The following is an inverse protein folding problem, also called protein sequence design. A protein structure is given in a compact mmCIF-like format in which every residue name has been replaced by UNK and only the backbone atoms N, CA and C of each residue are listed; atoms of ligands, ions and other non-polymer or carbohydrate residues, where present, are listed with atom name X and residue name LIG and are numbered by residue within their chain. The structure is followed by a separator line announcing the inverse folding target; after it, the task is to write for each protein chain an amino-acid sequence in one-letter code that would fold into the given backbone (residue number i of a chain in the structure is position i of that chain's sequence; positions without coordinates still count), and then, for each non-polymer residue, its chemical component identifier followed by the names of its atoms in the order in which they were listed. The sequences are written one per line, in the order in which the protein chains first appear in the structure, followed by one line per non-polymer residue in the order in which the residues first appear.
data_IF_095396670594
#
_entry.id   IF_095396670594
#
_cell.length_a   1.000
_cell.length_b   1.000
_cell.length_c   1.000
_cell.angle_alpha   90.00
_cell.angle_beta   90.00
_cell.angle_gamma   90.00
#
_symmetry.space_group_name_H-M   'P 1'
#
loop_
_entity.id
_entity.type
_entity.pdbx_description
1 polymer ?
#
# COMPACT_ATOMS: atom_id res chain seq x y z
N UNK A 1 24.43 -54.96 2.32
CA UNK A 1 22.78 -55.81 1.95
C UNK A 1 22.21 -54.45 1.19
N UNK A 2 21.70 -54.72 0.03
CA UNK A 2 21.38 -53.45 -0.83
C UNK A 2 19.88 -53.99 -0.29
N UNK A 3 19.21 -52.70 0.04
CA UNK A 3 17.43 -52.68 -0.67
C UNK A 3 16.81 -52.05 -1.39
N UNK A 4 16.40 -52.52 -2.39
CA UNK A 4 15.52 -52.15 -3.53
C UNK A 4 14.41 -51.49 -3.27
N UNK A 5 14.26 -49.56 -3.76
CA UNK A 5 13.33 -49.14 -3.85
C UNK A 5 12.26 -49.49 -5.19
N UNK A 6 11.25 -49.63 -4.85
CA UNK A 6 10.31 -49.95 -5.73
C UNK A 6 8.83 -49.02 -5.77
N UNK A 7 9.82 -48.64 -7.38
CA UNK A 7 8.88 -47.12 -7.21
C UNK A 7 7.16 -47.62 -8.21
N UNK A 8 6.22 -47.44 -7.50
CA UNK A 8 4.64 -47.57 -7.99
C UNK A 8 4.27 -46.09 -8.37
N UNK A 9 4.63 -46.51 -9.46
CA UNK A 9 3.53 -45.33 -10.68
C UNK A 9 2.07 -45.26 -10.83
N UNK A 10 1.54 -44.45 -9.92
CA UNK A 10 0.16 -44.46 -10.30
C UNK A 10 -0.53 -43.33 -11.42
N UNK A 11 -0.75 -43.87 -12.70
CA UNK A 11 -1.74 -43.28 -13.61
C UNK A 11 -3.17 -43.27 -13.19
N UNK A 12 -3.55 -42.19 -12.94
CA UNK A 12 -4.88 -41.58 -13.40
C UNK A 12 -5.23 -40.85 -14.29
N UNK A 13 -6.09 -41.26 -14.79
CA UNK A 13 -6.85 -41.27 -15.77
C UNK A 13 -8.08 -40.33 -15.89
N UNK A 14 -8.47 -38.83 -16.89
CA UNK A 14 -9.11 -37.98 -16.33
C UNK A 14 -10.01 -38.08 -17.46
N UNK A 15 -11.37 -38.30 -17.34
CA UNK A 15 -12.24 -38.60 -18.39
C UNK A 15 -13.14 -37.23 -18.27
N UNK A 16 -13.17 -36.42 -19.67
CA UNK A 16 -13.81 -35.79 -20.01
C UNK A 16 -15.49 -35.94 -20.49
N UNK A 17 -16.11 -35.43 -19.39
CA UNK A 17 -18.11 -35.13 -20.51
C UNK A 17 -17.59 -34.24 -21.15
N UNK A 18 -18.21 -33.90 -21.84
CA UNK A 18 -19.28 -33.07 -22.55
C UNK A 18 -20.04 -33.42 -22.87
N UNK A 19 -21.30 -32.08 -22.05
CA UNK A 19 -22.61 -32.07 -22.47
C UNK A 19 -22.78 -31.15 -24.04
N UNK A 20 -23.46 -31.61 -25.08
CA UNK A 20 -24.15 -30.97 -25.77
C UNK A 20 -25.27 -30.91 -25.74
N UNK A 21 -26.06 -29.45 -25.65
CA UNK A 21 -27.65 -29.23 -24.90
C UNK A 21 -27.86 -28.55 -25.97
N UNK A 22 -28.32 -28.79 -27.72
CA UNK A 22 -29.13 -27.70 -28.71
C UNK A 22 -29.94 -27.35 -28.43
N UNK A 23 -30.86 -26.31 -28.42
CA UNK A 23 -32.37 -25.40 -28.82
C UNK A 23 -33.08 -24.73 -28.38
N UNK A 24 -33.66 -23.75 -28.67
CA UNK A 24 -34.60 -23.49 -29.91
C UNK A 24 -35.01 -22.41 -29.59
N UNK A 25 -34.85 -20.90 -30.24
CA UNK A 25 -35.55 -19.92 -30.74
C UNK A 25 -36.88 -19.31 -30.37
N UNK A 26 -36.89 -17.79 -30.89
CA UNK A 26 -37.82 -17.27 -31.03
C UNK A 26 -38.62 -16.33 -30.04
N UNK A 27 -38.68 -14.77 -29.79
CA UNK A 27 -39.39 -14.43 -30.46
C UNK A 27 -38.32 -12.60 -30.47
N UNK A 28 -38.91 -12.00 -31.87
CA UNK A 28 -38.51 -10.33 -31.69
C UNK A 28 -39.78 -9.59 -31.30
N UNK A 29 -39.60 -8.32 -30.71
CA UNK A 29 -39.97 -7.31 -31.04
C UNK A 29 -39.64 -5.93 -30.61
N UNK A 30 -38.76 -5.12 -31.43
CA UNK A 30 -39.40 -3.89 -31.89
C UNK A 30 -39.75 -2.69 -30.36
N UNK A 31 -38.79 -1.62 -30.87
CA UNK A 31 -38.47 -0.99 -30.82
C UNK A 31 -38.95 0.29 -30.37
N UNK A 32 -37.76 1.13 -30.07
CA UNK A 32 -37.59 2.58 -30.73
C UNK A 32 -36.62 3.51 -29.97
N UNK A 33 -35.83 3.91 -31.01
CA UNK A 33 -35.21 5.08 -31.39
C UNK A 33 -35.86 6.32 -31.47
N UNK A 34 -34.93 7.28 -30.30
CA UNK A 34 -35.29 8.87 -30.10
C UNK A 34 -33.89 9.65 -30.06
N UNK A 35 -33.30 9.87 -30.75
CA UNK A 35 -32.55 11.35 -30.80
C UNK A 35 -33.44 12.40 -30.94
N UNK A 36 -32.64 13.23 -30.72
CA UNK A 36 -32.70 14.78 -31.26
C UNK A 36 -32.10 15.44 -30.20
N UNK A 37 -30.42 15.74 -30.35
CA UNK A 37 -30.02 17.30 -31.24
C UNK A 37 -30.46 18.49 -30.09
N UNK A 38 -28.81 18.94 -30.59
CA UNK A 38 -28.64 20.44 -30.18
C UNK A 38 -29.05 21.94 -30.30
N UNK A 39 -28.31 22.34 -29.19
CA UNK A 39 -28.61 24.39 -29.67
C UNK A 39 -27.43 24.73 -28.59
N UNK A 40 -26.67 25.06 -29.15
CA UNK A 40 -25.95 26.93 -29.05
C UNK A 40 -26.93 27.97 -28.24
N UNK A 41 -26.17 28.55 -28.00
CA UNK A 41 -25.93 30.22 -28.20
C UNK A 41 -25.58 30.59 -26.90
N UNK A 42 -24.22 30.96 -27.37
CA UNK A 42 -23.54 32.25 -26.78
C UNK A 42 -24.42 33.70 -26.34
N UNK A 43 -23.94 34.35 -25.70
CA UNK A 43 -22.70 35.52 -26.13
C UNK A 43 -22.64 36.99 -25.02
N UNK A 44 -21.57 37.10 -24.64
CA UNK A 44 -21.11 38.34 -24.26
C UNK A 44 -21.59 39.34 -23.78
N UNK A 45 -20.58 40.05 -22.88
CA UNK A 45 -20.57 41.66 -22.55
C UNK A 45 -19.86 41.60 -21.43
N UNK A 46 -18.29 42.53 -22.25
CA UNK A 46 -17.65 43.41 -21.91
C UNK A 46 -18.15 44.58 -20.80
N UNK A 47 -17.64 45.50 -20.08
CA UNK A 47 -16.40 46.43 -20.36
C UNK A 47 -15.81 46.85 -18.78
N UNK A 48 -14.83 47.47 -18.95
CA UNK A 48 -14.31 48.86 -18.70
C UNK A 48 -13.83 48.75 -17.14
N UNK A 49 -12.78 49.11 -16.74
CA UNK A 49 -11.52 49.94 -17.00
C UNK A 49 -11.41 51.04 -16.22
N UNK A 50 -10.48 51.51 -15.49
CA UNK A 50 -9.82 52.64 -14.78
C UNK A 50 -8.86 52.96 -14.18
N UNK A 51 -7.72 53.18 -14.88
CA UNK A 51 -6.47 53.73 -14.78
C UNK A 51 -6.71 54.56 -13.31
N UNK A 52 -5.63 55.30 -12.24
CA UNK A 52 -5.05 56.13 -12.83
C UNK A 52 -4.06 56.59 -11.53
N UNK A 53 -2.63 56.69 -11.65
CA UNK A 53 -1.97 57.35 -11.20
C UNK A 53 -0.56 57.53 -9.78
N UNK A 54 0.58 57.28 -10.46
CA UNK A 54 1.47 58.03 -9.65
C UNK A 54 1.73 59.04 -8.90
N UNK A 55 2.77 59.20 -7.79
CA UNK A 55 3.04 60.07 -7.84
C UNK A 55 4.80 60.11 -6.72
N UNK A 56 6.09 60.62 -7.97
CA UNK A 56 7.65 60.84 -7.20
C UNK A 56 7.18 61.35 -5.82
N UNK A 57 8.37 60.70 -4.83
CA UNK A 57 9.89 62.10 -4.35
C UNK A 57 10.59 61.36 -3.76
N UNK A 58 12.15 60.90 -4.50
CA UNK A 58 13.04 61.36 -4.39
C UNK A 58 13.49 61.33 -2.74
N UNK A 59 14.54 61.39 -2.48
CA UNK A 59 15.78 62.00 -0.97
C UNK A 59 16.93 60.77 -1.24
N UNK A 60 18.21 61.36 -1.57
CA UNK A 60 19.32 60.49 -1.50
C UNK A 60 20.16 60.78 -0.04
N UNK A 61 20.64 60.27 0.47
CA UNK A 61 22.03 60.34 0.91
C UNK A 61 22.74 58.94 0.89
N UNK A 62 24.33 59.26 1.05
CA UNK A 62 25.11 58.10 0.75
C UNK A 62 25.77 58.49 2.12
N UNK A 63 26.23 56.75 2.62
CA UNK A 63 27.25 56.81 3.52
C UNK A 63 27.86 54.90 3.45
N UNK A 64 29.17 54.79 2.79
CA UNK A 64 29.62 53.94 2.54
C UNK A 64 30.53 52.90 3.66
N UNK A 65 30.06 51.95 4.20
CA UNK A 65 30.68 51.26 4.91
C UNK A 65 31.12 49.69 4.51
N UNK A 66 32.86 49.47 4.23
CA UNK A 66 33.37 48.02 3.74
C UNK A 66 32.70 46.91 3.71
N UNK A 67 32.22 45.98 3.13
CA UNK A 67 32.39 44.69 2.77
C UNK A 67 33.07 44.02 4.44
N UNK A 68 32.20 42.84 4.01
CA UNK A 68 32.98 41.21 4.00
C UNK A 68 31.92 40.16 3.44
N UNK A 69 32.62 40.04 1.98
CA UNK A 69 32.51 38.65 1.11
C UNK A 69 32.45 37.59 2.24
N UNK A 70 31.42 37.37 2.37
CA UNK A 70 31.29 35.75 2.96
C UNK A 70 30.48 35.30 1.62
N UNK A 71 31.56 34.27 1.15
CA UNK A 71 31.51 33.24 0.23
C UNK A 71 30.42 32.30 0.97
N UNK A 72 29.02 32.29 0.47
CA UNK A 72 28.08 31.23 0.58
C UNK A 72 28.73 30.18 -0.41
N UNK A 73 29.30 28.95 -0.49
CA UNK A 73 29.15 28.49 -1.38
C UNK A 73 27.87 27.84 -0.95
N UNK A 74 27.29 28.12 -2.00
CA UNK A 74 26.32 27.64 -2.43
C UNK A 74 26.38 26.07 -3.20
N UNK A 75 26.08 24.72 -2.07
CA UNK A 75 26.05 23.53 -2.45
C UNK A 75 25.36 23.38 -3.80
N UNK A 76 25.69 23.35 -4.91
CA UNK A 76 25.44 22.93 -6.32
C UNK A 76 24.88 21.47 -6.07
N UNK A 77 23.53 20.94 -5.32
CA UNK A 77 23.17 19.31 -5.53
C UNK A 77 23.62 19.17 -7.24
N UNK A 78 24.50 18.49 -7.69
CA UNK A 78 24.74 18.18 -9.27
C UNK A 78 23.43 16.87 -8.64
N UNK A 79 22.31 17.31 -9.59
CA UNK A 79 21.48 16.43 -9.59
C UNK A 79 22.03 15.12 -10.65
N UNK A 80 21.87 14.33 -9.83
CA UNK A 80 22.41 12.73 -11.06
C UNK A 80 21.83 12.80 -11.91
N UNK A 81 22.51 12.22 -13.35
CA UNK A 81 22.39 12.26 -14.65
C UNK A 81 21.46 11.17 -14.58
N UNK A 82 20.20 11.17 -15.30
CA UNK A 82 19.13 9.91 -15.80
C UNK A 82 19.66 9.06 -16.28
N UNK A 83 19.61 7.62 -15.79
CA UNK A 83 19.70 6.56 -15.65
C UNK A 83 19.39 6.04 -17.47
N UNK A 84 20.13 5.14 -17.91
CA UNK A 84 19.31 5.10 -19.47
C UNK A 84 18.11 3.63 -19.06
N UNK A 85 17.30 3.22 -20.23
CA UNK A 85 16.29 2.71 -20.30
C UNK A 85 16.49 1.17 -19.65
N UNK A 86 15.72 1.52 -18.21
CA UNK A 86 15.84 -0.06 -17.62
C UNK A 86 14.09 -0.44 -16.73
N UNK A 87 13.82 -1.25 -16.20
CA UNK A 87 12.99 -1.89 -15.33
C UNK A 87 13.16 -2.11 -14.25
N UNK A 88 12.85 -1.71 -13.25
CA UNK A 88 12.72 -2.34 -11.70
C UNK A 88 11.37 -2.97 -11.05
N UNK A 89 11.72 -3.98 -10.71
CA UNK A 89 10.73 -5.01 -10.11
C UNK A 89 10.11 -4.73 -9.26
N UNK A 90 9.20 -4.00 -8.19
CA UNK A 90 8.78 -3.69 -6.75
C UNK A 90 7.80 -4.53 -6.05
N UNK A 91 8.09 -5.03 -5.06
CA UNK A 91 7.08 -6.26 -4.98
C UNK A 91 7.04 -5.27 -3.61
N UNK A 92 5.83 -5.05 -3.66
CA UNK A 92 5.10 -3.61 -2.51
C UNK A 92 3.80 -4.25 -1.71
N UNK A 93 3.82 -4.02 -0.42
CA UNK A 93 2.78 -4.56 0.68
C UNK A 93 1.29 -4.00 -0.10
N UNK A 94 0.33 -5.01 -0.20
CA UNK A 94 -1.01 -4.37 -0.86
C UNK A 94 -1.29 -2.77 -0.19
N UNK A 95 -1.24 -2.16 0.79
CA UNK A 95 -1.40 -1.07 1.65
C UNK A 95 -0.68 0.09 0.76
N UNK A 96 0.26 -0.39 0.33
CA UNK A 96 1.03 0.99 -0.73
C UNK A 96 0.43 1.23 -2.07
N UNK A 97 -0.43 0.19 -2.14
CA UNK A 97 -0.56 0.28 -3.86
C UNK A 97 -1.27 1.56 -4.34
N UNK A 98 -1.98 2.67 -3.48
CA UNK A 98 -2.08 3.89 -4.00
C UNK A 98 -1.70 4.84 -3.72
N UNK A 99 -0.20 4.98 -3.04
CA UNK A 99 0.78 5.85 -2.60
C UNK A 99 2.48 5.46 -4.00
N UNK A 100 2.00 4.55 -4.12
CA UNK A 100 3.31 4.36 -4.89
C UNK A 100 2.59 4.79 -6.45
N UNK A 101 1.69 4.69 -6.60
CA UNK A 101 1.51 5.39 -8.27
C UNK A 101 2.02 6.87 -8.15
N UNK A 102 1.37 7.68 -6.82
CA UNK A 102 2.29 9.00 -7.04
C UNK A 102 3.96 9.09 -6.29
N UNK A 103 4.35 8.16 -6.02
CA UNK A 103 5.40 8.39 -5.86
C UNK A 103 6.37 7.60 -7.00
N UNK A 104 6.05 6.58 -8.01
CA UNK A 104 6.37 6.75 -8.95
C UNK A 104 6.99 7.32 -9.86
N UNK A 105 5.59 8.75 -9.84
CA UNK A 105 5.13 9.70 -10.83
C UNK A 105 6.22 10.97 -10.10
N UNK A 106 6.67 10.77 -9.08
CA UNK A 106 7.27 11.69 -8.58
C UNK A 106 9.00 11.40 -9.06
N UNK A 107 9.14 10.15 -8.50
CA UNK A 107 10.43 9.07 -9.04
C UNK A 107 11.39 9.77 -10.71
N UNK A 108 9.90 9.72 -11.87
CA UNK A 108 9.88 9.41 -12.78
C UNK A 108 10.60 10.75 -13.35
N UNK A 109 10.23 11.92 -12.59
CA UNK A 109 10.70 13.35 -12.78
C UNK A 109 11.87 13.62 -12.77
N UNK A 110 12.50 12.83 -12.26
CA UNK A 110 14.08 13.02 -11.70
C UNK A 110 14.78 11.40 -12.58
N UNK A 111 14.14 10.56 -12.96
CA UNK A 111 14.71 9.53 -13.68
C UNK A 111 13.49 8.70 -14.81
N UNK A 112 13.12 9.90 -15.74
CA UNK A 112 12.56 9.59 -16.80
C UNK A 112 12.63 8.05 -17.10
N UNK A 113 13.75 7.61 -17.37
CA UNK A 113 14.12 6.02 -18.31
C UNK A 113 13.95 5.32 -17.74
N UNK A 114 13.62 5.31 -15.87
CA UNK A 114 13.51 3.69 -15.40
C UNK A 114 11.85 3.32 -15.06
N UNK A 115 11.41 2.90 -15.51
CA UNK A 115 10.00 2.06 -15.42
C UNK A 115 10.37 1.30 -14.05
N UNK A 116 9.14 1.64 -13.06
CA UNK A 116 8.86 0.93 -12.32
C UNK A 116 7.28 0.08 -12.16
N UNK A 117 8.09 -1.40 -11.97
CA UNK A 117 6.67 -2.39 -12.73
C UNK A 117 6.32 -3.01 -10.97
N UNK A 118 5.13 -2.75 -10.44
CA UNK A 118 4.50 -2.92 -8.95
C UNK A 118 4.18 -4.16 -8.77
N UNK A 119 4.22 -5.24 -7.89
CA UNK A 119 3.46 -6.05 -7.55
C UNK A 119 2.87 -6.17 -6.38
N UNK A 120 1.66 -6.13 -5.87
CA UNK A 120 1.08 -5.67 -4.24
C UNK A 120 0.53 -6.74 -3.73
N UNK A 121 0.61 -7.43 -3.21
CA UNK A 121 0.20 -8.18 -2.13
C UNK A 121 0.18 -8.17 -0.65
N UNK A 122 -0.33 -9.46 -0.15
CA UNK A 122 0.42 -9.53 1.13
C UNK A 122 2.06 -9.55 1.12
N UNK A 123 2.33 -8.61 2.23
CA UNK A 123 3.96 -8.92 2.65
C UNK A 123 4.83 -10.89 2.56
N UNK A 124 3.34 -11.23 3.34
CA UNK A 124 3.75 -12.59 3.47
C UNK A 124 4.14 -13.43 1.74
N UNK A 125 2.99 -13.30 1.32
CA UNK A 125 2.94 -13.58 -0.26
C UNK A 125 3.78 -13.33 -0.98
N UNK A 126 4.21 -11.88 -0.87
CA UNK A 126 5.45 -11.67 -1.47
C UNK A 126 6.54 -12.02 -1.36
N UNK A 127 7.21 -12.76 -0.29
CA UNK A 127 7.97 -12.92 0.76
C UNK A 127 7.99 -14.48 0.35
N UNK A 128 6.93 -15.06 0.19
CA UNK A 128 7.12 -16.49 -0.27
C UNK A 128 7.67 -16.79 -1.97
N UNK A 129 7.01 -15.68 -2.64
CA UNK A 129 7.12 -15.79 -4.20
C UNK A 129 9.03 -15.15 -4.17
N UNK A 130 9.50 -14.38 -3.20
CA UNK A 130 10.80 -13.98 -3.30
C UNK A 130 12.11 -15.17 -2.96
N UNK A 131 11.29 -16.14 -2.51
CA UNK A 131 12.03 -17.36 -1.63
C UNK A 131 11.87 -18.24 -2.43
N UNK A 132 10.96 -18.49 -3.41
CA UNK A 132 10.65 -19.29 -4.61
C UNK A 132 11.47 -19.14 -5.98
N UNK A 133 11.90 -18.00 -5.88
CA UNK A 133 13.21 -17.10 -6.53
C UNK A 133 11.69 -16.29 -7.86
N UNK A 134 11.09 -15.75 -7.66
CA UNK A 134 10.37 -14.62 -8.51
C UNK A 134 11.34 -13.45 -8.31
N UNK A 135 11.18 -13.19 -9.89
CA UNK A 135 12.36 -11.57 -10.41
C UNK A 135 11.79 -10.30 -9.21
N UNK A 136 12.48 -9.89 -8.71
CA UNK A 136 12.10 -9.04 -7.97
C UNK A 136 13.14 -7.90 -7.30
N UNK A 137 13.67 -7.02 -7.08
CA UNK A 137 14.73 -5.80 -7.70
C UNK A 137 14.25 -4.87 -5.79
N UNK A 138 13.00 -4.30 -5.82
CA UNK A 138 12.87 -4.02 -4.44
C UNK A 138 11.94 -4.61 -3.72
N UNK A 139 12.20 -4.73 -2.25
CA UNK A 139 10.80 -5.69 -1.59
C UNK A 139 10.75 -4.80 -0.24
N UNK A 140 9.03 -3.97 -0.59
CA UNK A 140 8.68 -3.26 0.48
C UNK A 140 7.42 -3.46 1.25
N UNK A 141 7.59 -3.84 2.30
CA UNK A 141 7.18 -4.89 3.79
C UNK A 141 6.43 -4.11 4.18
N UNK A 142 5.18 -4.21 5.08
CA UNK A 142 4.18 -3.83 5.67
C UNK A 142 4.47 -4.36 6.93
N UNK A 143 5.53 -4.77 7.20
CA UNK A 143 6.31 -5.74 8.55
C UNK A 143 7.69 -5.54 8.83
N UNK A 144 8.30 -5.60 9.85
CA UNK A 144 9.71 -6.34 9.92
C UNK A 144 9.68 -7.50 9.91
N UNK A 145 8.87 -8.46 10.56
CA UNK A 145 9.31 -9.82 10.68
C UNK A 145 9.63 -10.40 9.03
N UNK A 146 8.90 -10.23 7.76
CA UNK A 146 9.03 -10.89 6.25
C UNK A 146 10.10 -10.10 5.72
N UNK A 147 11.03 -8.77 6.25
CA UNK A 147 12.48 -8.50 5.85
C UNK A 147 13.33 -8.98 6.35
N UNK A 148 12.91 -9.43 8.22
CA UNK A 148 13.91 -10.30 8.66
C UNK A 148 14.40 -11.54 7.83
N UNK A 149 13.19 -12.37 7.87
CA UNK A 149 13.46 -13.45 7.31
C UNK A 149 14.22 -13.62 5.83
N UNK A 150 14.09 -12.50 4.88
CA UNK A 150 14.69 -12.48 3.74
C UNK A 150 15.73 -12.10 4.36
N UNK A 151 16.06 -11.70 5.27
CA UNK A 151 17.60 -11.24 5.35
C UNK A 151 18.89 -12.07 6.16
N UNK A 152 18.38 -13.09 6.55
CA UNK A 152 19.07 -14.11 7.28
C UNK A 152 20.62 -14.54 6.36
N UNK A 153 21.23 -14.88 7.22
CA UNK A 153 22.69 -15.23 6.53
C UNK A 153 22.92 -15.75 4.99
N UNK A 154 22.21 -16.18 4.42
CA UNK A 154 22.10 -17.20 2.90
C UNK A 154 20.95 -16.08 2.09
N UNK A 155 20.20 -15.31 2.84
CA UNK A 155 19.26 -14.32 2.43
C UNK A 155 18.94 -13.29 1.25
N UNK A 156 18.38 -12.95 0.56
CA UNK A 156 18.41 -12.50 -1.12
C UNK A 156 18.60 -10.72 -0.25
N UNK A 157 18.23 -10.64 0.80
CA UNK A 157 18.27 -9.06 0.84
C UNK A 157 19.69 -8.82 0.47
N UNK A 158 20.22 -7.28 -0.30
CA UNK A 158 21.33 -7.03 -0.13
C UNK A 158 21.91 -6.01 1.05
N UNK A 159 23.06 -6.76 1.42
CA UNK A 159 23.99 -5.91 2.31
C UNK A 159 23.75 -4.34 2.50
N UNK A 160 23.62 -3.50 3.67
CA UNK A 160 23.07 -1.62 3.82
C UNK A 160 22.34 -1.59 3.14
N UNK A 161 21.21 -1.92 2.11
CA UNK A 161 20.61 -1.43 1.10
C UNK A 161 18.70 -1.50 2.24
N UNK A 162 18.88 -2.10 3.16
CA UNK A 162 17.47 -2.34 4.35
C UNK A 162 16.81 -0.86 4.77
N UNK A 163 15.95 0.29 4.72
CA UNK A 163 15.55 1.18 5.15
C UNK A 163 14.43 0.85 5.96
N UNK A 164 14.30 1.84 7.13
CA UNK A 164 12.97 1.66 7.41
C UNK A 164 12.43 3.36 6.71
N UNK A 165 11.10 2.79 6.31
CA UNK A 165 10.76 4.19 5.30
C UNK A 165 9.44 4.99 6.08
N UNK A 166 8.57 4.24 6.79
CA UNK A 166 7.30 4.64 7.37
C UNK A 166 6.95 3.57 8.20
N UNK A 167 5.98 4.52 9.09
CA UNK A 167 5.06 3.98 9.70
C UNK A 167 3.56 3.70 9.50
N UNK A 168 2.84 2.81 9.92
CA UNK A 168 1.78 3.10 9.89
C UNK A 168 0.63 2.73 11.28
N UNK A 169 -0.82 2.70 11.56
CA UNK A 169 -1.23 2.29 12.38
C UNK A 169 -2.37 1.62 11.77
N UNK A 170 -3.09 0.57 12.71
CA UNK A 170 -4.47 -0.52 11.95
C UNK A 170 -5.21 0.64 13.04
N UNK A 171 -6.76 0.37 12.46
CA UNK A 171 -7.84 1.06 12.53
C UNK A 171 -8.87 0.48 12.36
N UNK A 172 -9.90 0.62 13.37
CA UNK A 172 -11.25 -0.04 13.13
C UNK A 172 -11.82 0.67 12.44
N UNK A 173 -12.46 0.36 11.41
CA UNK A 173 -13.33 0.87 10.38
C UNK A 173 -14.99 0.13 10.17
N UNK A 174 -15.91 0.82 9.50
CA UNK A 174 -16.67 0.78 9.51
C UNK A 174 -17.59 1.04 7.85
N UNK A 175 -18.39 0.94 7.47
CA UNK A 175 -19.04 1.10 6.39
C UNK A 175 -20.24 2.41 6.54
N UNK A 176 -20.07 3.82 5.75
CA UNK A 176 -20.96 4.78 6.29
C UNK A 176 -22.49 4.57 6.40
N UNK A 177 -22.93 4.66 7.45
CA UNK A 177 -24.44 4.47 7.71
C UNK A 177 -24.87 2.90 8.41
N UNK A 178 -24.04 2.08 8.50
CA UNK A 178 -23.45 0.82 9.39
C UNK A 178 -24.99 0.58 10.05
N UNK A 179 -24.68 1.95 11.35
CA UNK A 179 -25.54 1.96 12.52
C UNK A 179 -24.77 1.05 12.99
N UNK A 180 -23.35 0.76 13.44
CA UNK A 180 -23.00 -0.30 14.41
C UNK A 180 -22.80 0.22 15.96
N UNK A 181 -22.76 -0.65 16.54
CA UNK A 181 -22.74 -0.32 17.84
C UNK A 181 -21.30 -0.11 18.72
N UNK A 182 -20.48 -0.85 17.61
CA UNK A 182 -18.71 -1.15 17.57
C UNK A 182 -18.01 0.60 18.12
N UNK A 183 -17.65 0.53 18.68
CA UNK A 183 -16.69 1.91 19.24
C UNK A 183 -15.67 1.95 18.94
N UNK A 184 -15.15 0.74 18.58
CA UNK A 184 -13.50 0.49 18.52
C UNK A 184 -13.12 -0.81 19.02
N UNK A 185 -11.74 -1.35 18.90
CA UNK A 185 -11.53 -2.84 18.98
C UNK A 185 -11.88 -3.58 19.94
N UNK A 186 -11.56 -2.89 21.49
CA UNK A 186 -12.45 -3.35 23.00
C UNK A 186 -13.58 -3.78 22.59
N UNK A 187 -14.54 -3.41 21.98
CA UNK A 187 -15.91 -3.66 21.72
C UNK A 187 -16.46 -4.23 20.02
N UNK A 188 -15.09 -5.01 19.37
CA UNK A 188 -15.45 -5.31 18.38
C UNK A 188 -16.32 -6.51 17.77
N UNK A 189 -16.59 -7.04 18.90
CA UNK A 189 -17.21 -8.56 18.85
C UNK A 189 -18.68 -8.13 18.93
N UNK A 190 -19.05 -6.75 19.52
CA UNK A 190 -20.34 -6.38 19.38
C UNK A 190 -20.92 -6.33 17.52
N UNK A 191 -19.94 -6.18 16.87
CA UNK A 191 -20.41 -6.90 15.14
C UNK A 191 -21.33 -7.58 14.77
N UNK A 192 -22.24 -7.38 13.66
CA UNK A 192 -22.73 -8.66 13.34
C UNK A 192 -21.56 -9.46 12.15
N UNK A 193 -20.64 -9.18 12.00
CA UNK A 193 -19.64 -9.45 11.13
C UNK A 193 -18.66 -8.37 11.05
N UNK A 194 -17.38 -9.05 10.87
CA UNK A 194 -15.91 -8.27 10.80
C UNK A 194 -15.25 -8.86 9.69
N UNK A 195 -14.27 -8.07 8.70
CA UNK A 195 -13.51 -8.60 7.85
C UNK A 195 -12.43 -8.56 8.38
N UNK A 196 -11.57 -9.90 8.92
CA UNK A 196 -10.09 -10.05 9.36
C UNK A 196 -9.06 -10.54 8.83
N UNK A 197 -7.78 -9.86 8.14
CA UNK A 197 -6.52 -10.46 7.44
C UNK A 197 -6.40 -11.73 8.27
N UNK A 198 -6.10 -12.67 7.62
CA UNK A 198 -4.89 -13.87 8.38
C UNK A 198 -4.11 -13.36 8.70
N UNK A 199 -3.59 -14.21 9.48
CA UNK A 199 -2.60 -14.33 11.12
C UNK A 199 -0.87 -13.96 10.14
N UNK A 200 -1.11 -14.38 9.11
CA UNK A 200 0.30 -14.20 8.11
C UNK A 200 0.63 -12.67 7.73
N UNK A 201 -0.78 -12.11 7.45
CA UNK A 201 -0.78 -10.79 6.63
C UNK A 201 -0.58 -9.67 8.20
N UNK A 202 0.28 -8.85 7.74
CA UNK A 202 1.03 -7.77 8.34
C UNK A 202 -0.31 -7.48 9.42
N UNK A 203 -1.00 -6.54 8.66
CA UNK A 203 -2.51 -6.04 9.55
C UNK A 203 -3.27 -6.92 10.31
N UNK A 204 -2.89 -8.73 10.19
CA UNK A 204 -4.12 -9.42 10.69
C UNK A 204 -3.12 -9.94 11.87
N UNK A 205 -1.55 -9.78 11.53
CA UNK A 205 -1.32 -9.92 13.02
C UNK A 205 -1.20 -8.89 13.91
N UNK A 206 -0.59 -8.00 13.31
CA UNK A 206 -1.00 -6.52 14.23
C UNK A 206 -2.56 -6.21 14.92
N UNK A 207 -3.20 -6.49 14.27
CA UNK A 207 -4.90 -6.72 14.78
C UNK A 207 -4.44 -7.69 15.76
N UNK A 208 -4.08 -8.92 15.78
CA UNK A 208 -4.12 -9.93 16.93
C UNK A 208 -3.07 -10.02 17.97
N UNK A 209 -2.09 -8.79 17.65
CA UNK A 209 -0.87 -8.55 18.68
C UNK A 209 -1.78 -7.79 19.59
N UNK A 210 -3.01 -6.47 18.83
CA UNK A 210 -3.80 -5.36 19.89
C UNK A 210 -4.71 -6.34 20.88
N UNK A 211 -5.30 -6.99 20.23
CA UNK A 211 -6.16 -8.00 20.96
C UNK A 211 -5.78 -8.80 22.40
N UNK A 212 -4.54 -9.45 21.64
CA UNK A 212 -3.60 -9.86 22.89
C UNK A 212 -4.04 -8.87 24.10
N UNK A 213 -2.90 -7.59 23.91
CA UNK A 213 -2.81 -6.76 24.74
C UNK A 213 -3.63 -6.09 25.07
N UNK A 214 -4.87 -6.36 24.47
CA UNK A 214 -5.98 -5.63 25.17
C UNK A 214 -6.45 -6.60 26.03
N UNK A 215 -6.25 -7.85 26.49
CA UNK A 215 -6.85 -8.76 27.49
C UNK A 215 -7.85 -9.22 26.81
N UNK A 216 -8.25 -9.51 25.43
CA UNK A 216 -9.15 -10.30 24.56
C UNK A 216 -8.83 -11.70 24.24
N UNK A 217 -7.95 -11.59 23.57
CA UNK A 217 -6.93 -12.64 23.52
C UNK A 217 -5.98 -13.52 24.75
N UNK A 218 -6.14 -14.59 24.78
CA UNK A 218 -5.02 -15.61 25.29
C UNK A 218 -3.50 -14.94 24.93
N UNK A 219 -2.60 -14.86 25.61
CA UNK A 219 -0.67 -14.66 25.51
C UNK A 219 -0.51 -15.94 24.74
N UNK A 220 0.55 -15.60 23.39
CA UNK A 220 0.55 -17.13 22.97
C UNK A 220 2.53 -16.19 22.22
N UNK A 221 3.02 -16.97 22.03
CA UNK A 221 4.40 -16.89 21.57
C UNK A 221 4.28 -16.10 20.33
N UNK A 222 3.95 -16.61 19.25
CA UNK A 222 3.90 -16.05 18.10
C UNK A 222 2.34 -15.71 17.82
N UNK A 223 1.44 -14.55 17.87
CA UNK A 223 0.01 -14.20 17.38
C UNK A 223 -0.06 -14.00 16.27
N UNK A 224 0.72 -14.23 15.01
CA UNK A 224 0.41 -14.49 13.94
C UNK A 224 -0.43 -16.55 14.04
N UNK A 225 -0.19 -17.13 14.64
CA UNK A 225 -0.57 -18.44 14.58
C UNK A 225 -1.82 -18.59 15.83
N UNK A 226 -2.60 -17.40 16.57
CA UNK A 226 -3.73 -17.40 16.55
C UNK A 226 -5.10 -17.61 15.36
N UNK A 227 -5.33 -18.38 15.09
CA UNK A 227 -6.41 -18.72 14.50
C UNK A 227 -7.53 -17.53 14.40
N UNK A 228 -8.49 -17.84 13.22
CA UNK A 228 -9.71 -16.69 12.78
C UNK A 228 -10.92 -17.63 14.10
N UNK A 229 -10.83 -19.08 13.77
CA UNK A 229 -11.64 -19.44 14.76
C UNK A 229 -11.61 -19.15 16.50
N UNK A 230 -10.63 -18.93 16.99
CA UNK A 230 -10.14 -18.80 18.56
C UNK A 230 -10.57 -17.38 18.57
N UNK A 231 -10.14 -16.04 17.76
CA UNK A 231 -10.50 -15.14 17.73
C UNK A 231 -12.42 -15.17 18.27
N UNK A 232 -13.10 -15.47 16.63
CA UNK A 232 -14.06 -16.27 16.48
C UNK A 232 -14.82 -16.34 17.81
N UNK A 233 -14.17 -17.19 18.43
CA UNK A 233 -15.02 -17.89 20.22
C UNK A 233 -14.47 -16.75 20.82
N UNK A 234 -13.42 -16.63 21.12
CA UNK A 234 -13.71 -15.43 22.45
C UNK A 234 -14.10 -13.71 22.36
N UNK A 235 -14.64 -13.52 20.77
CA UNK A 235 -15.50 -12.50 20.75
C UNK A 235 -17.11 -12.92 20.68
N UNK A 236 -17.41 -14.25 21.01
CA UNK A 236 -18.75 -14.51 21.43
C UNK A 236 -19.46 -15.45 20.05
N UNK A 237 -18.74 -15.73 19.06
CA UNK A 237 -19.17 -16.54 17.98
C UNK A 237 -19.54 -15.30 16.89
N UNK A 238 -19.22 -14.32 16.94
CA UNK A 238 -19.21 -13.48 15.76
C UNK A 238 -19.00 -13.85 14.20
N UNK A 239 -19.65 -13.70 13.47
CA UNK A 239 -18.79 -14.17 11.97
C UNK A 239 -17.83 -13.25 11.61
N UNK A 240 -16.74 -14.18 11.27
CA UNK A 240 -15.69 -13.62 10.65
C UNK A 240 -14.83 -14.09 9.36
N UNK A 241 -15.23 -13.00 8.23
CA UNK A 241 -14.37 -13.08 7.30
C UNK A 241 -13.10 -13.27 6.80
N UNK A 242 -12.31 -13.86 6.87
CA UNK A 242 -10.87 -14.16 6.36
C UNK A 242 -10.25 -13.58 5.52
N UNK A 243 -9.37 -12.71 4.95
CA UNK A 243 -9.40 -11.82 4.05
C UNK A 243 -7.81 -12.00 3.78
N UNK A 244 -7.21 -12.70 2.68
CA UNK A 244 -5.84 -12.90 2.35
C UNK A 244 -5.13 -11.24 2.45
N UNK A 245 -5.18 -10.39 2.56
CA UNK A 245 -4.59 -9.18 2.18
C UNK A 245 -5.93 -7.91 2.65
N UNK A 246 -4.88 -7.05 3.23
CA UNK A 246 -5.90 -5.85 3.83
C UNK A 246 -6.52 -5.24 2.69
N UNK A 247 -6.29 -4.99 1.30
CA UNK A 247 -7.02 -4.46 0.38
C UNK A 247 -8.57 -5.37 0.13
N UNK A 248 -8.20 -6.43 0.63
CA UNK A 248 -9.99 -7.00 0.63
C UNK A 248 -10.50 -7.02 1.94
N UNK A 249 -9.65 -6.76 2.91
CA UNK A 249 -10.46 -6.07 4.06
C UNK A 249 -11.50 -4.52 3.75
N UNK A 250 -10.58 -3.94 3.54
CA UNK A 250 -10.64 -3.11 3.02
C UNK A 250 -12.08 -2.60 2.25
N UNK A 251 -12.44 -3.31 0.86
CA UNK A 251 -13.27 -3.82 -0.06
C UNK A 251 -14.43 -4.75 0.63
N UNK A 252 -14.51 -5.39 1.88
CA UNK A 252 -15.41 -6.01 2.45
C UNK A 252 -16.17 -4.68 3.07
N UNK A 253 -15.30 -4.01 3.75
CA UNK A 253 -16.15 -3.24 4.81
C UNK A 253 -16.79 -2.19 3.70
N UNK A 254 -16.25 -1.59 3.22
CA UNK A 254 -16.58 -0.33 1.96
C UNK A 254 -17.67 -0.47 1.37
N UNK A 255 -17.59 -1.93 1.05
CA UNK A 255 -18.92 -2.90 -0.08
C UNK A 255 -20.37 -3.04 0.85
N UNK A 256 -20.13 -2.89 2.45
CA UNK A 256 -20.93 -2.81 3.07
C UNK A 256 -21.09 -4.82 3.35
N UNK A 257 -20.51 -5.72 2.69
CA UNK A 257 -20.34 -6.82 3.00
C UNK A 257 -19.92 -7.49 4.26
N UNK A 258 -19.16 -6.92 4.82
CA UNK A 258 -18.79 -7.02 6.50
C UNK A 258 -19.61 -5.57 7.20
N UNK A 259 -20.03 -5.75 8.85
CA UNK A 259 -20.22 -4.43 9.22
C UNK A 259 -19.05 -3.48 10.07
N UNK A 260 -18.15 -4.24 10.27
CA UNK A 260 -16.99 -3.85 10.42
C UNK A 260 -15.48 -4.42 9.85
N UNK A 261 -14.48 -3.64 10.07
CA UNK A 261 -12.76 -4.43 10.31
C UNK A 261 -11.94 -3.43 10.25
N UNK A 262 -10.50 -4.49 10.36
CA UNK A 262 -9.25 -4.22 10.68
C UNK A 262 -8.46 -3.97 9.60
N UNK A 263 -8.28 -2.41 9.23
CA UNK A 263 -7.11 -2.42 8.12
C UNK A 263 -6.12 -0.81 8.53
N UNK A 264 -5.53 -0.87 7.79
CA UNK A 264 -4.23 0.52 8.52
C UNK A 264 -4.53 1.88 7.84
N UNK A 265 -4.35 2.88 8.58
CA UNK A 265 -5.06 4.37 8.50
C UNK A 265 -4.83 4.81 6.94
N UNK A 266 -3.65 4.15 6.22
CA UNK A 266 -3.57 4.30 4.95
C UNK A 266 -4.01 4.25 4.19
N UNK A 267 -4.92 2.74 4.16
CA UNK A 267 -6.22 2.33 3.67
C UNK A 267 -7.26 3.07 3.54
N UNK A 268 -7.62 3.61 4.59
CA UNK A 268 -8.81 4.58 4.25
C UNK A 268 -8.71 5.65 3.20
N UNK A 269 -7.83 5.52 3.13
CA UNK A 269 -7.47 7.01 2.01
C UNK A 269 -7.82 7.14 0.99
N UNK A 270 -8.76 7.75 0.18
CA UNK A 270 -9.46 7.53 -0.95
C UNK A 270 -11.13 7.18 -0.70
N UNK A 271 -11.15 6.47 0.69
CA UNK A 271 -12.57 5.77 1.06
C UNK A 271 -13.30 6.64 1.98
N UNK A 272 -13.03 8.10 1.60
CA UNK A 272 -13.75 8.79 3.24
C UNK A 272 -15.14 9.14 3.16
N UNK A 273 -15.74 8.50 1.74
CA UNK A 273 -16.83 8.76 0.84
C UNK A 273 -17.88 7.82 1.58
N UNK A 274 -17.08 6.35 2.02
CA UNK A 274 -17.40 5.27 2.18
C UNK A 274 -17.46 4.25 3.75
N UNK A 275 -16.12 4.61 4.24
CA UNK A 275 -15.55 4.29 5.40
C UNK A 275 -15.46 4.98 6.73
N UNK A 276 -15.97 4.77 7.84
CA UNK A 276 -15.54 5.51 8.76
C UNK A 276 -14.71 5.02 9.82
N UNK A 277 -14.16 5.53 10.14
CA UNK A 277 -13.14 5.38 11.03
C UNK A 277 -13.94 5.25 12.58
N UNK A 278 -13.76 3.99 13.23
CA UNK A 278 -14.04 4.33 14.83
C UNK A 278 -13.28 4.42 15.48
N UNK A 279 -11.97 3.90 15.28
CA UNK A 279 -11.06 4.09 16.47
C UNK A 279 -9.48 3.98 15.15
N UNK A 280 -8.14 4.59 15.73
CA UNK A 280 -7.15 4.24 15.24
C UNK A 280 -6.35 3.62 16.69
N UNK A 281 -5.77 2.57 16.19
CA UNK A 281 -5.58 1.50 17.34
C UNK A 281 -4.66 2.26 17.42
N UNK A 282 -4.00 2.64 19.29
CA UNK A 282 -2.87 3.13 19.65
C UNK A 282 -1.55 2.36 19.85
N UNK A 283 -0.16 2.42 19.15
CA UNK A 283 0.96 1.76 18.92
C UNK A 283 1.10 0.83 20.57
N UNK A 284 0.87 1.35 21.63
CA UNK A 284 0.67 0.76 22.95
C UNK A 284 0.11 -0.66 22.62
N UNK A 285 -0.69 -0.55 21.86
CA UNK A 285 -1.34 -2.20 21.81
C UNK A 285 -0.63 -2.78 20.72
N UNK A 286 -0.58 -1.84 19.31
CA UNK A 286 0.07 -3.03 18.07
C UNK A 286 1.31 -3.40 18.53
N UNK A 287 2.23 -2.37 19.01
CA UNK A 287 3.76 -1.94 18.57
C UNK A 287 3.82 -1.17 17.45
N UNK A 288 4.92 -0.50 17.11
CA UNK A 288 4.85 0.29 16.24
C UNK A 288 4.95 -0.83 14.38
N UNK A 289 4.45 -0.41 13.63
CA UNK A 289 4.47 -1.07 12.18
C UNK A 289 4.88 -0.16 11.96
N UNK A 290 6.52 -0.98 11.15
CA UNK A 290 7.40 -0.27 10.71
C UNK A 290 7.32 -1.01 8.88
N UNK A 291 7.29 -0.45 8.19
CA UNK A 291 7.36 -0.39 6.37
C UNK A 291 8.97 -0.86 6.07
N UNK A 292 9.43 -1.96 6.01
CA UNK A 292 11.26 -1.18 5.73
C UNK A 292 10.82 -1.87 4.08
N UNK A 293 11.91 -1.33 3.48
CA UNK A 293 12.48 -1.37 1.99
C UNK A 293 13.83 -1.72 2.16
N UNK A 294 14.37 -2.54 0.96
CA UNK A 294 15.14 -3.13 0.36
C UNK A 294 15.50 -3.97 -0.86
N UNK A 295 16.73 -4.14 -1.07
CA UNK A 295 16.75 -4.23 -2.79
C UNK A 295 17.11 -5.33 -2.08
N UNK A 296 16.63 -6.59 -3.15
CA UNK A 296 16.49 -8.16 -3.58
C UNK A 296 17.67 -8.41 -4.33
N UNK A 297 18.34 -9.53 -4.40
CA UNK A 297 19.55 -9.58 -5.31
C UNK A 297 18.50 -10.19 -6.30
N UNK A 298 18.13 -9.61 -7.60
CA UNK A 298 17.36 -10.33 -8.50
C UNK A 298 18.81 -11.52 -9.59
N UNK A 299 18.76 -12.33 -9.69
CA UNK A 299 19.68 -12.81 -10.57
C UNK A 299 19.78 -12.99 -12.03
N UNK A 300 18.11 -11.98 -12.63
CA UNK A 300 17.90 -11.79 -14.02
C UNK A 300 18.55 -10.45 -14.40
N UNK A 301 18.67 -9.08 -13.50
CA UNK A 301 18.94 -8.18 -13.17
C UNK A 301 20.74 -7.68 -13.82
N UNK A 302 20.28 -6.88 -14.40
CA UNK A 302 22.07 -6.10 -14.98
C UNK A 302 22.72 -5.18 -13.82
N UNK A 303 23.43 -4.88 -14.07
CA UNK A 303 24.16 -3.59 -13.01
C UNK A 303 23.46 -2.19 -13.42
N UNK A 304 22.79 -1.94 -14.15
CA UNK A 304 21.87 -0.63 -14.68
C UNK A 304 20.61 -0.83 -13.84
N UNK A 305 19.76 -2.30 -13.45
CA UNK A 305 18.78 -2.24 -12.62
C UNK A 305 19.29 -2.58 -11.41
N UNK A 306 19.98 -2.88 -11.29
CA UNK A 306 20.33 -2.75 -9.63
C UNK A 306 20.79 -1.34 -9.12
N UNK A 307 21.52 -0.59 -10.13
CA UNK A 307 21.75 0.62 -9.90
C UNK A 307 20.69 1.18 -9.75
N UNK A 308 19.35 1.37 -10.73
CA UNK A 308 17.82 1.93 -10.43
C UNK A 308 17.47 1.28 -9.28
N UNK A 309 17.46 0.41 -8.96
CA UNK A 309 16.74 -0.30 -7.40
C UNK A 309 16.95 0.79 -6.27
N UNK A 310 18.34 0.69 -6.06
CA UNK A 310 19.34 1.36 -5.14
C UNK A 310 18.76 2.54 -5.44
N UNK A 311 19.16 3.17 -5.98
CA UNK A 311 18.36 5.02 -5.97
C UNK A 311 16.84 5.09 -6.26
N UNK A 312 16.05 3.99 -6.40
CA UNK A 312 14.81 4.31 -6.24
C UNK A 312 14.21 3.78 -4.23
N UNK A 313 15.09 2.63 -3.96
CA UNK A 313 15.08 2.86 -2.66
C UNK A 313 16.09 3.85 -1.85
N UNK A 314 16.56 4.80 -1.71
CA UNK A 314 17.54 6.31 -1.61
C UNK A 314 16.22 7.18 -1.62
N UNK A 315 15.43 7.38 -3.18
CA UNK A 315 13.74 8.45 -3.47
C UNK A 315 13.21 7.38 -2.03
N UNK A 316 12.41 6.71 -1.99
CA UNK A 316 11.62 6.06 -1.07
C UNK A 316 12.30 6.74 0.53
N UNK A 317 13.20 7.28 0.97
CA UNK A 317 13.69 8.03 2.15
C UNK A 317 13.80 9.43 2.04
N UNK A 318 13.65 9.95 0.89
CA UNK A 318 13.91 11.59 1.00
C UNK A 318 12.28 12.21 1.16
N UNK A 319 12.83 13.63 1.74
CA UNK A 319 12.31 13.98 2.17
C UNK A 319 10.89 14.72 0.62
N UNK A 320 10.70 14.86 -0.36
CA UNK A 320 9.56 14.09 -1.05
C UNK A 320 9.20 13.17 -1.58
N UNK A 321 9.59 12.20 -0.87
CA UNK A 321 8.77 10.88 -0.89
C UNK A 321 8.18 10.87 0.61
N UNK A 322 8.26 11.46 1.70
CA UNK A 322 7.28 11.75 3.26
C UNK A 322 6.75 12.12 2.57
N UNK A 323 6.51 13.73 2.18
CA UNK A 323 5.68 14.47 1.97
C UNK A 323 4.36 13.98 1.21
N UNK A 324 4.83 13.06 -0.17
CA UNK A 324 3.97 12.04 -0.51
C UNK A 324 2.99 10.83 0.93
N UNK A 325 3.79 10.31 1.23
CA UNK A 325 3.72 9.15 1.87
C UNK A 325 2.48 10.21 3.00
N UNK A 326 2.77 11.23 3.50
CA UNK A 326 1.85 12.10 4.94
C UNK A 326 0.40 12.32 4.70
N UNK A 327 0.78 12.66 3.14
CA UNK A 327 -0.53 12.72 2.28
C UNK A 327 -1.39 11.55 2.15
N UNK A 328 -1.22 10.79 2.15
CA UNK A 328 -1.75 9.19 2.35
C UNK A 328 -1.66 8.18 3.33
N UNK A 329 -1.68 9.74 4.51
CA UNK A 329 -2.01 9.19 5.82
C UNK A 329 -0.67 7.93 6.73
N UNK A 330 0.32 7.86 5.92
CA UNK A 330 1.65 7.30 6.71
C UNK A 330 2.01 8.11 8.00
N UNK A 331 2.54 7.42 8.83
CA UNK A 331 3.66 8.24 9.38
C UNK A 331 5.03 8.18 9.27
N UNK A 332 6.17 9.24 9.02
CA UNK A 332 7.09 9.53 8.58
C UNK A 332 8.27 9.53 9.37
N UNK A 333 7.62 9.59 10.90
CA UNK A 333 8.81 9.67 12.02
C UNK A 333 8.88 8.17 12.12
N UNK A 334 10.00 7.77 11.57
CA UNK A 334 10.54 6.43 11.81
C UNK A 334 12.16 6.55 13.01
N UNK A 335 12.24 5.43 13.52
CA UNK A 335 13.89 5.15 13.87
C UNK A 335 14.65 4.29 13.41
#
# INVERSE_FOLDING_TARGET
MKKKCVCVLLSAAMAMTMFAGCGNKDQASEGETNTVASADAEKSSETEGAEVNADESSGADMSATEAAEETSEAAETTAAEPFEATTVTVFAAKSLNTVMEELIAEYNKTQPNVSIVGSYDSSGTLMTQIEEGAACDVFFSAAQKQMDQLQDEDGPVVDGTRHNVVNNQVCVVTWKGSGTEVTGLSDIGKAKSIALADGSVPVGKYTRQAMVNAGMLNKVDDVSQITTSEIQEALGGVEINECANVGAVTAAVAEGSNEVGTVYYSDTYGFEDRLQILEVVPYELTGTVIYPAAQIINKEADELEQSAAEDFINFLTSDDAKTIFQKYYFDTDVE
#
